data_IF_804227665629
#
_entry.id   IF_804227665629
#
_cell.length_a   1.000
_cell.length_b   1.000
_cell.length_c   1.000
_cell.angle_alpha   90.00
_cell.angle_beta   90.00
_cell.angle_gamma   90.00
#
_symmetry.space_group_name_H-M   'P 1'
#
loop_
_entity.id
_entity.type
_entity.pdbx_description
1 polymer ?
#
# COMPACT_ATOMS: atom_id res chain seq x y z
N UNK A 1 -0.97 -14.59 -19.85
CA UNK A 1 0.17 -13.86 -20.07
C UNK A 1 0.22 -13.12 -18.60
N UNK A 2 0.84 -13.48 -17.61
CA UNK A 2 1.55 -12.45 -16.43
C UNK A 2 2.37 -10.97 -16.81
N UNK A 3 1.43 -10.06 -16.44
CA UNK A 3 2.03 -8.66 -16.31
C UNK A 3 3.70 -8.56 -16.57
N UNK A 4 4.39 -8.30 -16.65
CA UNK A 4 5.79 -7.96 -17.04
C UNK A 4 5.89 -6.15 -16.55
N UNK A 5 6.72 -5.75 -15.64
CA UNK A 5 7.38 -4.23 -15.28
C UNK A 5 8.55 -4.39 -16.79
N UNK A 6 7.77 -3.46 -17.97
CA UNK A 6 8.44 -2.81 -18.37
C UNK A 6 9.12 -1.64 -18.49
N UNK A 7 8.75 -0.95 -17.37
CA UNK A 7 9.26 -0.37 -16.96
C UNK A 7 9.56 0.25 -15.58
N UNK A 8 10.79 0.71 -15.12
CA UNK A 8 10.73 1.12 -13.84
C UNK A 8 10.92 2.85 -13.36
N UNK A 9 9.94 2.89 -12.87
CA UNK A 9 9.20 4.50 -12.32
C UNK A 9 10.99 5.34 -11.68
N UNK A 10 10.87 6.30 -12.09
CA UNK A 10 12.49 6.94 -11.16
C UNK A 10 11.95 7.60 -9.76
N UNK A 11 12.76 7.25 -8.56
CA UNK A 11 12.79 7.68 -7.20
C UNK A 11 12.38 8.98 -7.27
N UNK A 12 13.16 9.66 -8.53
CA UNK A 12 12.80 11.49 -8.53
C UNK A 12 11.10 11.49 -8.63
N UNK A 13 10.60 11.15 -10.24
CA UNK A 13 9.49 11.27 -10.13
C UNK A 13 8.44 10.85 -8.84
N UNK A 14 8.77 9.85 -8.56
CA UNK A 14 7.28 9.18 -7.18
C UNK A 14 7.77 10.15 -6.01
N UNK A 15 8.84 10.88 -5.85
CA UNK A 15 9.16 12.14 -5.01
C UNK A 15 8.44 13.02 -5.34
N UNK A 16 8.71 13.56 -6.83
CA UNK A 16 7.43 14.98 -7.27
C UNK A 16 6.21 14.92 -6.76
N UNK A 17 5.77 13.54 -7.15
CA UNK A 17 4.06 12.98 -7.02
C UNK A 17 3.84 12.85 -5.34
N UNK A 18 4.41 12.65 -4.95
CA UNK A 18 4.36 12.22 -3.38
C UNK A 18 3.87 13.88 -2.81
N UNK A 19 5.24 14.43 -2.86
CA UNK A 19 5.12 16.22 -2.43
C UNK A 19 3.85 17.16 -2.86
N UNK A 20 3.61 16.69 -3.84
CA UNK A 20 2.65 17.33 -4.54
C UNK A 20 1.25 17.10 -3.69
N UNK A 21 1.22 15.90 -3.70
CA UNK A 21 -0.37 14.82 -2.98
C UNK A 21 -0.56 15.28 -2.18
N UNK A 22 0.78 15.27 -1.30
CA UNK A 22 0.71 15.62 0.43
C UNK A 22 1.43 16.62 0.80
N UNK A 23 1.24 17.48 -0.20
CA UNK A 23 1.74 19.44 0.11
C UNK A 23 3.12 19.55 1.08
N UNK A 24 3.67 18.41 0.63
CA UNK A 24 4.75 18.92 1.23
C UNK A 24 5.97 19.62 0.95
N UNK A 25 6.55 20.94 1.86
CA UNK A 25 6.95 21.82 1.05
C UNK A 25 8.86 21.58 0.89
N UNK A 26 9.17 22.24 0.03
CA UNK A 26 10.44 22.11 -0.81
C UNK A 26 11.69 21.58 0.81
N UNK A 27 11.49 22.69 1.57
CA UNK A 27 12.19 22.17 2.45
C UNK A 27 11.94 22.05 3.60
N UNK A 28 10.98 20.78 3.52
CA UNK A 28 11.12 19.76 4.51
C UNK A 28 11.41 18.02 3.44
N UNK A 29 12.11 17.31 4.73
CA UNK A 29 12.70 16.08 3.92
C UNK A 29 10.99 15.02 3.44
N UNK A 30 11.51 14.71 2.64
CA UNK A 30 10.87 13.25 1.79
C UNK A 30 11.62 12.26 1.27
N UNK A 31 11.57 11.32 1.65
CA UNK A 31 12.32 10.36 1.25
C UNK A 31 11.44 9.03 0.55
N UNK A 32 11.69 8.60 -0.29
CA UNK A 32 11.12 7.17 -1.12
C UNK A 32 11.81 6.38 -1.14
N UNK A 33 11.73 5.29 -0.77
CA UNK A 33 12.09 3.81 -0.74
C UNK A 33 11.90 2.69 -1.65
N UNK A 34 12.18 1.90 -2.51
CA UNK A 34 11.47 0.68 -2.95
C UNK A 34 11.30 -0.24 -1.53
N UNK A 35 10.38 -0.88 -1.26
CA UNK A 35 9.76 -1.64 -0.58
C UNK A 35 9.12 -2.88 -0.82
N UNK A 36 8.82 -3.58 -1.79
CA UNK A 36 8.82 -4.64 -2.64
C UNK A 36 7.63 -4.88 -3.98
N UNK A 37 8.06 -5.69 -4.53
CA UNK A 37 7.00 -5.97 -5.63
C UNK A 37 6.55 -7.32 -5.77
N UNK A 38 5.26 -7.76 -6.99
CA UNK A 38 4.85 -9.00 -7.36
C UNK A 38 4.47 -8.21 -8.67
N UNK A 39 3.30 -9.42 -9.41
CA UNK A 39 3.47 -8.92 -10.71
C UNK A 39 2.61 -8.17 -11.44
N UNK A 40 1.64 -7.60 -10.16
CA UNK A 40 0.61 -6.44 -10.27
C UNK A 40 1.21 -5.12 -10.02
N UNK A 41 1.81 -5.10 -8.56
CA UNK A 41 1.72 -4.14 -7.84
C UNK A 41 3.99 -3.95 -7.59
N UNK A 42 3.77 -2.79 -7.13
CA UNK A 42 5.20 -2.19 -6.85
C UNK A 42 4.83 -1.11 -5.84
N UNK A 43 5.17 -1.48 -4.25
CA UNK A 43 5.24 -0.40 -3.36
C UNK A 43 6.55 -0.11 -3.28
N UNK A 44 6.57 1.40 -2.34
CA UNK A 44 7.49 2.27 -2.11
C UNK A 44 7.12 2.51 -0.76
N UNK A 45 8.07 2.94 -0.06
CA UNK A 45 7.64 3.67 1.11
C UNK A 45 8.12 5.03 1.08
N UNK A 46 7.56 6.26 1.73
CA UNK A 46 7.35 7.53 1.74
C UNK A 46 7.54 7.90 3.30
N UNK A 47 8.94 8.42 3.57
CA UNK A 47 9.10 8.82 5.29
C UNK A 47 9.04 10.84 4.69
N UNK A 48 8.27 11.09 5.64
CA UNK A 48 7.95 12.96 5.90
C UNK A 48 9.30 13.27 7.14
N UNK A 49 9.26 14.67 6.92
CA UNK A 49 10.10 15.12 8.39
C UNK A 49 9.49 15.06 9.49
N UNK A 50 8.30 14.79 9.40
CA UNK A 50 7.89 14.67 10.74
C UNK A 50 7.62 12.91 11.43
N UNK A 51 8.35 12.47 10.66
CA UNK A 51 8.28 10.80 10.99
C UNK A 51 7.13 10.03 10.58
N UNK A 52 6.15 11.15 9.97
CA UNK A 52 5.06 10.15 9.45
C UNK A 52 5.51 9.57 7.88
N UNK A 53 4.92 8.25 8.12
CA UNK A 53 5.04 7.27 6.72
C UNK A 53 4.13 6.83 5.83
N UNK A 54 4.10 6.97 4.93
CA UNK A 54 3.19 6.65 3.70
C UNK A 54 3.67 4.97 3.21
N UNK A 55 2.74 4.73 2.38
CA UNK A 55 3.13 3.86 1.21
C UNK A 55 2.56 4.03 0.24
N UNK A 56 3.24 4.10 -0.90
CA UNK A 56 3.03 4.19 -2.46
C UNK A 56 2.51 2.73 -3.50
N UNK A 57 1.35 2.86 -4.07
CA UNK A 57 1.13 1.63 -4.69
C UNK A 57 1.17 1.73 -6.02
N UNK A 58 2.05 1.40 -6.86
CA UNK A 58 1.69 1.50 -8.27
C UNK A 58 1.58 0.28 -8.75
N UNK A 59 0.76 0.07 -10.21
CA UNK A 59 -0.34 -1.03 -10.44
C UNK A 59 -0.12 -1.13 -11.81
N UNK A 60 -0.03 -2.21 -12.35
CA UNK A 60 0.47 -2.26 -13.43
C UNK A 60 -0.88 -2.56 -14.56
N UNK A 61 -1.25 -1.66 -15.71
CA UNK A 61 -2.95 -1.05 -16.14
C UNK A 61 -3.16 -3.29 -16.49
N UNK A 62 -3.36 -3.61 -16.07
CA UNK A 62 -3.72 -5.41 -16.22
C UNK A 62 -5.88 -5.21 -16.20
N UNK A 63 -5.74 -4.75 -15.48
CA UNK A 63 -7.65 -4.22 -15.42
C UNK A 63 -7.74 -2.57 -15.64
N UNK A 64 -7.47 -1.43 -16.07
CA UNK A 64 -6.79 -0.41 -15.99
C UNK A 64 -8.69 0.03 -15.38
N UNK A 65 -8.32 0.96 -14.02
CA UNK A 65 -8.81 1.83 -13.72
C UNK A 65 -10.12 0.34 -12.85
N UNK A 66 -10.56 -0.44 -13.25
CA UNK A 66 -11.26 -1.13 -12.27
C UNK A 66 -11.06 -1.64 -11.16
N UNK A 67 -9.13 -2.35 -10.94
CA UNK A 67 -8.52 -3.00 -10.38
C UNK A 67 -8.46 -1.97 -8.93
N UNK A 68 -8.19 -0.65 -9.06
CA UNK A 68 -7.71 0.82 -8.61
C UNK A 68 -8.93 0.76 -8.24
N UNK A 69 -9.60 1.26 -8.61
CA UNK A 69 -11.14 1.44 -8.04
C UNK A 69 -11.90 1.05 -6.96
N UNK A 70 -11.37 -0.58 -7.40
CA UNK A 70 -12.05 -2.18 -6.34
C UNK A 70 -11.11 -1.88 -5.43
N UNK A 71 -9.70 -1.96 -5.33
CA UNK A 71 -8.73 -1.64 -4.11
C UNK A 71 -9.24 -0.78 -3.29
N UNK A 72 -9.60 0.35 -3.87
CA UNK A 72 -9.95 1.24 -2.78
C UNK A 72 -10.98 1.34 -2.39
N UNK A 73 -12.18 1.36 -3.18
CA UNK A 73 -13.31 0.87 -2.73
C UNK A 73 -13.44 -0.29 -1.43
N UNK A 74 -12.75 -1.25 -1.54
CA UNK A 74 -12.92 -2.95 -0.63
C UNK A 74 -11.99 -1.56 0.47
N UNK A 75 -10.77 -1.03 0.67
CA UNK A 75 -10.14 -0.81 1.65
C UNK A 75 -10.98 0.42 2.80
N UNK A 76 -11.40 1.56 1.76
CA UNK A 76 -12.61 2.34 2.48
C UNK A 76 -13.69 1.47 2.92
N UNK A 77 -14.34 0.86 2.32
CA UNK A 77 -15.32 -0.04 3.19
C UNK A 77 -14.43 -1.02 4.24
N UNK A 78 -14.11 -1.44 4.16
CA UNK A 78 -12.89 -2.41 5.51
C UNK A 78 -13.01 -1.22 6.54
N UNK A 79 -12.21 -0.50 6.24
CA UNK A 79 -11.45 0.53 7.71
C UNK A 79 -13.22 1.47 7.88
N UNK A 80 -14.38 1.67 7.22
CA UNK A 80 -15.45 2.08 7.77
C UNK A 80 -16.37 1.35 8.91
N UNK A 81 -16.52 0.33 8.34
CA UNK A 81 -17.46 -0.80 8.67
C UNK A 81 -16.89 -2.08 9.26
N UNK A 82 -15.64 -1.98 9.59
CA UNK A 82 -15.09 -3.11 10.52
C UNK A 82 -13.96 -2.55 11.06
N UNK A 83 -13.40 -3.17 12.62
CA UNK A 83 -12.78 -2.95 13.27
C UNK A 83 -11.08 -3.59 12.50
N UNK A 84 -11.36 -4.42 11.28
CA UNK A 84 -9.99 -5.10 11.15
C UNK A 84 -8.81 -3.47 10.77
N UNK A 85 -7.86 -3.84 10.60
CA UNK A 85 -6.72 -3.19 10.81
C UNK A 85 -6.17 -2.96 9.28
N UNK A 86 -6.68 -1.87 8.39
CA UNK A 86 -6.39 -1.79 7.19
C UNK A 86 -5.33 -0.35 7.09
N UNK A 87 -4.89 0.07 5.72
CA UNK A 87 -4.42 1.35 5.99
C UNK A 87 -5.04 1.94 5.21
N UNK A 88 -4.99 3.49 5.76
CA UNK A 88 -6.42 4.38 5.54
C UNK A 88 -5.62 5.44 4.30
N UNK A 89 -6.39 5.36 3.09
CA UNK A 89 -6.01 5.85 1.87
C UNK A 89 -6.18 7.30 1.63
N UNK A 90 -5.17 7.69 1.56
CA UNK A 90 -5.06 9.12 1.84
C UNK A 90 -5.62 9.87 0.03
N UNK A 91 -4.80 9.66 -1.11
CA UNK A 91 -5.41 9.36 -2.57
C UNK A 91 -5.05 8.76 -3.16
N UNK A 92 -5.56 8.40 -4.43
CA UNK A 92 -5.29 7.40 -5.77
C UNK A 92 -5.79 8.05 -6.69
N UNK A 93 -5.24 7.81 -7.74
CA UNK A 93 -5.51 8.20 -9.41
C UNK A 93 -5.83 6.63 -9.95
N UNK A 94 -6.77 6.40 -10.69
CA UNK A 94 -7.00 5.15 -11.22
C UNK A 94 -7.04 5.52 -12.79
N UNK A 95 -5.67 6.22 -13.26
CA UNK A 95 -5.57 6.41 -14.60
C UNK A 95 -4.51 6.53 -14.94
N UNK A 96 -3.38 5.93 -16.13
CA UNK A 96 -2.12 6.21 -16.53
C UNK A 96 -2.04 7.56 -17.11
N UNK A 97 -2.55 8.30 -17.17
CA UNK A 97 -2.29 9.98 -17.71
C UNK A 97 -2.36 10.70 -16.48
N UNK A 98 -0.51 10.48 -16.09
CA UNK A 98 -0.32 11.10 -15.38
C UNK A 98 1.74 10.98 -15.43
N UNK A 99 2.45 11.52 -14.73
CA UNK A 99 3.75 11.79 -14.78
C UNK A 99 4.88 10.26 -14.55
N UNK A 100 3.78 9.20 -13.91
CA UNK A 100 4.58 7.65 -13.71
C UNK A 100 4.26 7.14 -14.72
N UNK A 101 3.04 7.08 -15.80
CA UNK A 101 2.66 6.35 -16.42
C UNK A 101 1.47 5.35 -16.12
N UNK A 102 1.49 5.01 -14.74
CA UNK A 102 0.87 4.09 -13.82
C UNK A 102 -0.45 4.78 -13.36
N UNK A 103 -1.38 3.61 -12.32
CA UNK A 103 -1.84 3.74 -11.81
C UNK A 103 -1.65 3.55 -10.15
N UNK A 104 -1.82 4.59 -8.87
CA UNK A 104 -1.24 4.33 -7.80
C UNK A 104 -2.35 4.72 -6.83
N UNK A 105 -2.01 4.12 -5.76
CA UNK A 105 -2.78 4.65 -4.37
C UNK A 105 -1.67 5.10 -3.29
N UNK A 106 -1.93 6.04 -2.73
CA UNK A 106 -1.31 6.60 -1.68
C UNK A 106 -1.84 6.37 -0.30
N UNK A 107 -1.32 5.83 0.41
CA UNK A 107 -2.00 5.05 1.52
C UNK A 107 -0.93 5.33 2.98
N UNK A 108 -1.70 5.04 4.47
CA UNK A 108 -0.93 5.24 5.65
C UNK A 108 0.44 4.06 5.68
N UNK A 109 1.17 3.75 5.82
CA UNK A 109 1.94 2.66 6.06
C UNK A 109 1.59 1.97 7.16
N UNK A 110 1.40 0.42 7.26
CA UNK A 110 1.13 -0.72 8.12
C UNK A 110 2.08 -0.70 8.71
N UNK A 111 2.73 -0.99 9.95
CA UNK A 111 3.42 -1.28 10.70
C UNK A 111 3.75 -3.02 10.59
N UNK A 112 4.60 -3.31 10.83
CA UNK A 112 4.64 -4.47 11.33
C UNK A 112 5.76 -5.44 10.11
N UNK A 113 5.97 -6.57 10.12
CA UNK A 113 6.53 -7.48 9.53
C UNK A 113 6.11 -8.81 8.90
N UNK A 114 6.45 -9.40 7.61
CA UNK A 114 6.37 -10.53 6.62
C UNK A 114 5.79 -11.65 8.04
N UNK A 115 4.26 -11.76 7.73
CA UNK A 115 4.65 -13.44 8.81
C UNK A 115 5.58 -14.39 8.47
N UNK A 116 5.44 -14.10 6.98
CA UNK A 116 6.41 -15.74 6.60
C UNK A 116 7.44 -15.99 7.22
N UNK A 117 8.27 -14.77 7.62
CA UNK A 117 10.04 -14.24 7.56
C UNK A 117 9.33 -14.42 9.23
N UNK A 118 8.55 -14.72 10.14
CA UNK A 118 8.44 -14.83 11.79
C UNK A 118 8.00 -16.01 11.95
N UNK A 119 7.34 -16.87 11.29
CA UNK A 119 6.56 -18.16 11.45
C UNK A 119 7.25 -18.69 12.10
N UNK A 120 8.38 -19.42 11.67
CA UNK A 120 9.12 -20.24 12.11
C UNK A 120 9.40 -20.26 13.29
N UNK A 121 10.04 -18.45 13.91
CA UNK A 121 10.38 -18.81 15.25
C UNK A 121 9.40 -17.91 16.43
N UNK A 122 8.20 -18.80 15.86
CA UNK A 122 6.89 -18.11 16.82
C UNK A 122 6.87 -19.22 17.71
N UNK A 123 6.33 -19.20 18.99
CA UNK A 123 6.06 -20.29 19.87
C UNK A 123 4.71 -20.99 19.34
N UNK A 124 4.07 -21.83 20.13
CA UNK A 124 2.96 -22.67 20.03
C UNK A 124 2.02 -21.35 20.12
N UNK A 125 1.98 -20.59 21.38
CA UNK A 125 0.94 -19.93 21.80
C UNK A 125 0.55 -18.34 21.20
N UNK A 126 2.12 -18.03 20.58
CA UNK A 126 1.71 -16.80 19.72
C UNK A 126 0.83 -17.17 18.32
N UNK A 127 1.42 -18.22 17.49
CA UNK A 127 0.55 -18.86 16.55
C UNK A 127 -0.87 -19.61 17.17
N UNK A 128 -1.02 -19.61 18.01
CA UNK A 128 -2.67 -19.80 18.64
C UNK A 128 -3.26 -18.72 18.44
N UNK A 129 -2.62 -17.52 18.94
CA UNK A 129 -3.26 -16.24 19.22
C UNK A 129 -3.62 -15.60 17.89
N UNK A 130 -2.57 -15.99 17.02
CA UNK A 130 -2.54 -15.24 15.57
C UNK A 130 -3.83 -15.87 15.04
N UNK A 131 -3.79 -17.09 15.19
CA UNK A 131 -5.09 -17.89 14.24
C UNK A 131 -6.23 -17.08 14.64
N UNK A 132 -6.25 -17.43 16.15
CA UNK A 132 -7.88 -16.85 16.96
C UNK A 132 -8.18 -15.39 16.49
N UNK A 133 -7.20 -14.55 15.91
CA UNK A 133 -7.43 -13.17 15.57
C UNK A 133 -8.02 -13.10 14.22
N UNK A 134 -6.99 -13.63 13.06
CA UNK A 134 -7.31 -14.20 12.07
C UNK A 134 -9.32 -14.77 12.14
N UNK A 135 -9.35 -15.48 12.98
CA UNK A 135 -10.70 -16.34 12.60
C UNK A 135 -11.49 -14.79 12.95
N UNK A 136 -11.39 -14.05 13.89
CA UNK A 136 -12.39 -12.69 14.02
C UNK A 136 -11.82 -11.60 13.02
N UNK A 137 -10.83 -11.46 12.34
CA UNK A 137 -11.17 -10.90 10.97
C UNK A 137 -11.85 -11.51 9.90
N UNK A 138 -12.01 -12.56 9.98
CA UNK A 138 -12.79 -13.46 8.82
C UNK A 138 -14.51 -13.52 9.05
N UNK A 139 -14.46 -13.68 10.62
CA UNK A 139 -16.12 -13.03 11.19
C UNK A 139 -16.43 -12.08 10.89
N UNK A 140 -15.66 -10.76 11.03
CA UNK A 140 -15.84 -9.61 10.36
C UNK A 140 -16.48 -9.34 9.04
N UNK A 141 -15.42 -9.72 8.14
CA UNK A 141 -15.40 -9.79 6.82
C UNK A 141 -16.89 -10.53 6.17
N UNK A 142 -17.58 -11.33 6.79
CA UNK A 142 -18.77 -12.19 6.61
C UNK A 142 -19.37 -12.11 7.31
N UNK A 143 -19.79 -10.60 7.72
CA UNK A 143 -21.02 -9.98 8.05
C UNK A 143 -22.02 -9.40 7.39
#
# INVERSE_FOLDING_TARGET
MMPEWTTDPSIEDITTLVRRELKIPPSDPCVVQFLTQNNFNKDYTVTCGSGQEYTLRLTVPVDARSKTLSEVATIKYICHDTEVPVPQVFCHQASTDNELGLEWILMTRMPGRKLGDEWEGMDYLRKEQLVRKMASVHAQLFQ
#
